data_IF_678686670792
#
_entry.id   IF_678686670792
#
_cell.length_a   1.000
_cell.length_b   1.000
_cell.length_c   1.000
_cell.angle_alpha   90.00
_cell.angle_beta   90.00
_cell.angle_gamma   90.00
#
_symmetry.space_group_name_H-M   'P 1'
#
loop_
_entity.id
_entity.type
_entity.pdbx_description
1 polymer ?
#
# COMPACT_ATOMS: atom_id res chain seq x y z
N UNK A 1 -10.10 -15.33 -10.79
CA UNK A 1 -10.13 -14.83 -9.60
C UNK A 1 -11.18 -13.67 -9.80
N UNK A 2 -12.02 -13.73 -9.04
CA UNK A 2 -13.35 -11.99 -8.72
C UNK A 2 -12.30 -11.80 -7.93
N UNK A 3 -11.41 -10.31 -8.35
CA UNK A 3 -10.93 -9.40 -7.45
C UNK A 3 -11.39 -8.14 -7.38
N UNK A 4 -12.34 -7.76 -7.88
CA UNK A 4 -13.67 -6.74 -8.35
C UNK A 4 -12.14 -5.77 -8.99
N UNK A 5 -12.10 -6.10 -10.21
CA UNK A 5 -10.76 -5.28 -11.30
C UNK A 5 -11.84 -4.33 -11.87
N UNK A 6 -11.23 -2.85 -11.51
CA UNK A 6 -11.75 -1.47 -12.12
C UNK A 6 -12.20 -2.19 -13.68
N UNK A 7 -11.11 -2.85 -14.31
CA UNK A 7 -11.37 -3.17 -15.68
C UNK A 7 -11.76 -4.75 -15.83
N UNK A 8 -12.23 -5.15 -15.78
CA UNK A 8 -13.29 -6.42 -15.68
C UNK A 8 -14.65 -5.87 -15.78
N UNK A 9 -15.15 -6.15 -17.07
CA UNK A 9 -16.36 -5.89 -17.01
C UNK A 9 -17.71 -7.29 -16.86
N UNK A 10 -17.16 -8.11 -17.48
CA UNK A 10 -18.10 -9.41 -16.95
C UNK A 10 -17.03 -10.56 -16.65
N UNK A 11 -16.82 -11.19 -14.94
CA UNK A 11 -16.35 -12.09 -15.27
C UNK A 11 -16.96 -13.57 -14.93
N UNK A 12 -18.26 -13.47 -15.23
CA UNK A 12 -18.87 -14.80 -15.52
C UNK A 12 -18.54 -15.39 -17.13
N UNK A 13 -18.04 -14.33 -18.12
CA UNK A 13 -17.34 -14.90 -19.57
C UNK A 13 -16.26 -15.25 -18.73
N UNK A 14 -15.25 -15.18 -18.33
CA UNK A 14 -14.25 -15.66 -18.38
C UNK A 14 -14.03 -17.49 -17.90
N UNK A 15 -14.78 -17.98 -17.29
CA UNK A 15 -15.09 -19.35 -16.87
C UNK A 15 -15.48 -20.30 -18.91
N UNK A 16 -16.47 -19.37 -18.79
CA UNK A 16 -17.57 -19.82 -20.07
C UNK A 16 -16.39 -20.16 -21.14
N UNK A 17 -15.37 -18.97 -21.67
CA UNK A 17 -14.07 -19.35 -22.42
C UNK A 17 -12.91 -20.20 -21.94
N UNK A 18 -12.87 -19.96 -20.83
CA UNK A 18 -12.15 -21.07 -20.70
C UNK A 18 -12.53 -23.08 -20.81
N UNK A 19 -13.71 -23.24 -20.50
CA UNK A 19 -14.17 -24.58 -20.87
C UNK A 19 -14.37 -24.17 -22.73
N UNK A 20 -14.77 -23.32 -23.35
CA UNK A 20 -14.22 -23.05 -25.05
C UNK A 20 -12.60 -23.33 -25.24
N UNK A 21 -12.22 -23.26 -24.74
CA UNK A 21 -10.33 -23.49 -24.83
C UNK A 21 -9.87 -24.71 -24.50
N UNK A 22 -10.86 -25.51 -23.87
CA UNK A 22 -10.82 -27.05 -23.76
C UNK A 22 -10.24 -27.35 -22.16
N UNK A 23 -10.56 -26.50 -21.13
CA UNK A 23 -10.47 -26.99 -19.51
C UNK A 23 -11.63 -27.99 -19.24
N UNK A 24 -10.80 -28.99 -18.61
CA UNK A 24 -11.58 -30.28 -17.64
C UNK A 24 -12.60 -29.04 -17.00
N UNK A 25 -12.54 -28.24 -16.49
CA UNK A 25 -13.45 -27.56 -15.25
C UNK A 25 -12.86 -25.91 -15.65
N UNK A 26 -13.85 -25.32 -15.20
CA UNK A 26 -13.66 -23.30 -14.95
C UNK A 26 -14.49 -23.47 -13.84
N UNK A 27 -13.80 -22.48 -12.75
CA UNK A 27 -14.43 -22.17 -11.61
C UNK A 27 -14.25 -20.71 -11.57
N UNK A 28 -15.15 -19.80 -11.03
CA UNK A 28 -15.21 -18.66 -10.64
C UNK A 28 -14.74 -18.54 -9.05
N UNK A 29 -13.57 -17.98 -8.84
CA UNK A 29 -13.35 -18.13 -6.92
C UNK A 29 -13.58 -16.76 -6.92
N UNK A 30 -14.53 -16.67 -5.59
CA UNK A 30 -14.17 -14.71 -5.16
C UNK A 30 -13.55 -14.45 -4.29
N UNK A 31 -12.90 -13.60 -4.48
CA UNK A 31 -11.52 -13.61 -3.46
C UNK A 31 -11.75 -11.94 -3.16
N UNK A 32 -12.64 -11.39 -3.01
CA UNK A 32 -13.18 -9.85 -2.76
C UNK A 32 -13.57 -9.67 -1.74
N UNK A 33 -13.62 -10.58 -0.57
CA UNK A 33 -14.26 -10.47 0.47
C UNK A 33 -12.80 -10.32 1.49
N UNK A 34 -11.82 -11.51 0.81
CA UNK A 34 -10.44 -11.71 1.39
C UNK A 34 -9.76 -10.74 1.10
N UNK A 35 -9.48 -9.99 -0.55
CA UNK A 35 -8.52 -9.16 -0.88
C UNK A 35 -9.06 -7.79 0.46
N UNK A 36 -10.29 -7.42 0.65
CA UNK A 36 -10.92 -6.51 1.20
C UNK A 36 -10.30 -6.35 2.73
N UNK A 37 -10.14 -7.71 3.32
CA UNK A 37 -9.77 -7.95 4.79
C UNK A 37 -8.42 -7.22 4.73
N UNK A 38 -7.81 -8.55 3.93
CA UNK A 38 -5.93 -7.64 3.80
C UNK A 38 -5.62 -6.48 3.67
N UNK A 39 -6.22 -6.08 2.66
CA UNK A 39 -6.09 -4.16 2.56
C UNK A 39 -6.32 -3.71 3.69
N UNK A 40 -7.53 -4.24 4.86
CA UNK A 40 -7.85 -3.41 5.73
C UNK A 40 -6.93 -3.60 6.73
N UNK A 41 -6.60 -5.09 6.72
CA UNK A 41 -5.06 -5.26 7.67
C UNK A 41 -3.97 -4.56 7.49
N UNK A 42 -3.77 -4.35 6.43
CA UNK A 42 -2.10 -3.82 5.69
C UNK A 42 -2.49 -2.48 5.92
N UNK A 43 -3.61 -1.31 6.00
CA UNK A 43 -3.83 -0.24 6.47
C UNK A 43 -3.64 0.28 8.26
N UNK A 44 -4.47 -1.00 8.64
CA UNK A 44 -4.13 -0.88 10.13
C UNK A 44 -2.74 -1.14 10.81
N UNK A 45 -1.97 -1.73 10.16
CA UNK A 45 -0.30 -1.94 10.80
C UNK A 45 0.32 -1.26 9.55
N UNK A 46 -0.37 0.00 9.18
CA UNK A 46 0.77 1.02 8.05
C UNK A 46 1.71 0.17 7.12
N UNK A 47 1.37 -1.17 6.12
CA UNK A 47 2.33 -1.79 5.79
C UNK A 47 2.42 -1.35 4.63
N UNK A 48 3.25 -0.24 4.89
CA UNK A 48 3.51 0.61 3.17
C UNK A 48 5.49 0.77 3.30
N UNK A 49 6.12 0.37 2.65
CA UNK A 49 7.15 0.55 3.09
C UNK A 49 8.04 1.31 1.73
N UNK A 50 7.21 1.49 0.36
CA UNK A 50 7.56 2.34 -0.38
C UNK A 50 6.67 3.28 -0.89
N UNK A 51 7.68 4.63 -0.36
CA UNK A 51 6.90 5.83 -0.65
C UNK A 51 7.85 7.02 -1.49
N UNK A 52 7.79 7.72 -1.74
CA UNK A 52 8.31 9.16 -2.05
C UNK A 52 8.04 10.55 -1.92
N UNK A 53 8.87 10.88 -0.94
CA UNK A 53 8.29 12.14 0.06
C UNK A 53 6.81 12.21 0.69
N UNK A 54 6.73 10.85 1.45
CA UNK A 54 5.38 10.60 1.70
C UNK A 54 4.20 9.99 0.97
N UNK A 55 4.26 10.31 -0.21
CA UNK A 55 3.69 9.70 -0.89
C UNK A 55 3.43 8.50 -1.34
N UNK A 56 2.84 7.21 -0.75
CA UNK A 56 2.71 6.34 -0.40
C UNK A 56 2.29 5.15 -1.91
N UNK A 57 2.83 3.80 -1.89
CA UNK A 57 2.26 3.00 -2.30
C UNK A 57 1.80 1.86 -1.68
N UNK A 58 0.52 1.34 -2.04
CA UNK A 58 -0.35 0.74 -0.71
C UNK A 58 0.37 -0.57 -1.00
N UNK A 59 0.94 -1.51 -1.49
CA UNK A 59 1.28 -2.96 -1.27
C UNK A 59 -0.02 -3.33 -1.78
N UNK A 60 -0.59 -3.19 -3.35
CA UNK A 60 -1.75 -3.77 -3.66
C UNK A 60 -1.44 -4.99 -4.62
N UNK A 61 -0.64 -4.94 -5.18
CA UNK A 61 -0.32 -5.95 -5.77
C UNK A 61 0.38 -7.54 -5.11
N UNK A 62 1.27 -7.05 -4.28
CA UNK A 62 1.50 -7.94 -3.09
C UNK A 62 0.41 -8.23 -2.54
N UNK A 63 -0.79 -7.59 -1.79
CA UNK A 63 -1.84 -8.10 -1.79
C UNK A 63 -2.73 -8.86 -1.98
N UNK A 64 -3.02 -8.78 -3.54
CA UNK A 64 -3.50 -9.14 -4.48
C UNK A 64 -3.17 -10.82 -4.98
N UNK A 65 -1.62 -10.98 -4.05
CA UNK A 65 -1.03 -11.83 -4.79
C UNK A 65 -0.99 -12.97 -3.46
N UNK A 66 -0.99 -12.32 -2.25
CA UNK A 66 -1.32 -13.09 -1.02
C UNK A 66 -2.68 -13.86 -1.07
N UNK A 67 -3.46 -13.08 -1.41
CA UNK A 67 -5.25 -13.85 -1.46
C UNK A 67 -5.19 -14.87 -2.65
N UNK A 68 -4.57 -14.15 -4.19
CA UNK A 68 -4.84 -15.28 -4.95
C UNK A 68 -3.90 -16.84 -4.49
N UNK A 69 -2.49 -16.52 -4.75
CA UNK A 69 -2.65 -17.35 -4.63
C UNK A 69 -2.56 -18.71 -3.74
N UNK A 70 -3.10 -18.39 -2.76
CA UNK A 70 -3.60 -18.99 -1.18
C UNK A 70 -5.12 -19.53 -1.54
N UNK A 71 -5.65 -18.46 -2.21
CA UNK A 71 -7.36 -18.70 -2.65
C UNK A 71 -7.22 -19.88 -3.87
N UNK A 72 -6.34 -19.85 -4.59
CA UNK A 72 -6.54 -20.30 -6.09
C UNK A 72 -6.00 -21.61 -6.22
N UNK A 73 -4.88 -21.92 -4.78
CA UNK A 73 -4.22 -23.04 -4.80
C UNK A 73 -5.17 -23.84 -3.88
N UNK A 74 -5.99 -23.08 -2.99
CA UNK A 74 -7.02 -24.06 -2.20
C UNK A 74 -7.80 -24.54 -2.96
N UNK A 75 -8.66 -24.05 -3.76
CA UNK A 75 -9.55 -24.36 -4.69
C UNK A 75 -9.02 -25.23 -5.76
N UNK A 76 -7.79 -25.42 -6.27
CA UNK A 76 -7.03 -26.71 -6.98
C UNK A 76 -7.03 -27.26 -6.39
N UNK A 77 -6.46 -27.52 -4.84
CA UNK A 77 -6.95 -29.00 -3.82
C UNK A 77 -7.57 -29.51 -3.72
N UNK A 78 -9.20 -28.49 -3.32
CA UNK A 78 -10.37 -28.99 -3.06
C UNK A 78 -10.53 -30.07 -4.37
N UNK A 79 -10.30 -29.68 -5.63
CA UNK A 79 -10.19 -30.57 -7.30
C UNK A 79 -9.52 -31.46 -7.40
N UNK A 80 -8.56 -31.69 -6.25
CA UNK A 80 -7.61 -32.85 -6.37
C UNK A 80 -6.26 -32.18 -7.55
N UNK A 81 -5.83 -31.08 -7.30
CA UNK A 81 -4.92 -30.69 -8.81
C UNK A 81 -4.13 -30.12 -7.52
N UNK A 82 -2.79 -31.39 -8.14
CA UNK A 82 -1.47 -30.73 -7.49
C UNK A 82 -0.44 -29.41 -7.90
N UNK A 83 -0.97 -29.79 -10.06
CA UNK A 83 0.22 -28.73 -10.33
C UNK A 83 -0.45 -27.74 -11.21
N UNK A 84 0.30 -26.57 -10.96
CA UNK A 84 -0.07 -25.06 -10.94
C UNK A 84 1.28 -25.15 -12.31
N UNK A 85 0.06 -24.08 -13.54
CA UNK A 85 0.98 -23.91 -14.88
C UNK A 85 0.84 -22.46 -14.46
N UNK A 86 1.91 -22.29 -13.77
CA UNK A 86 2.33 -20.59 -13.32
C UNK A 86 2.66 -19.87 -14.37
N UNK A 87 2.49 -18.93 -15.19
CA UNK A 87 3.28 -18.03 -16.14
C UNK A 87 4.09 -17.06 -15.72
N UNK A 88 4.24 -16.89 -14.59
CA UNK A 88 4.72 -15.43 -13.49
C UNK A 88 6.19 -15.44 -14.17
N UNK A 89 6.80 -14.65 -15.12
CA UNK A 89 7.86 -14.53 -15.54
C UNK A 89 9.15 -14.91 -14.64
N UNK A 90 10.37 -15.05 -14.65
CA UNK A 90 11.40 -15.50 -14.32
C UNK A 90 12.35 -13.77 -13.80
N UNK A 91 11.81 -12.95 -14.21
CA UNK A 91 12.21 -11.50 -13.62
C UNK A 91 11.53 -10.84 -12.48
N UNK A 92 10.20 -11.19 -12.73
CA UNK A 92 9.44 -10.38 -12.00
C UNK A 92 8.93 -11.03 -10.19
N UNK A 93 8.98 -10.32 -9.33
CA UNK A 93 8.40 -10.78 -7.98
C UNK A 93 7.34 -11.52 -8.17
N UNK A 94 6.51 -11.93 -8.71
CA UNK A 94 5.39 -12.44 -8.68
C UNK A 94 5.45 -14.18 -8.79
N UNK A 95 6.87 -14.34 -9.28
CA UNK A 95 7.53 -15.99 -9.55
C UNK A 95 7.67 -16.41 -8.14
N UNK A 96 8.28 -15.57 -7.32
CA UNK A 96 8.34 -15.80 -5.82
C UNK A 96 7.08 -16.02 -4.84
N UNK A 97 6.46 -14.81 -4.77
CA UNK A 97 5.21 -14.42 -4.29
C UNK A 97 4.57 -15.99 -4.17
N UNK A 98 4.09 -16.24 -5.57
CA UNK A 98 3.02 -17.30 -5.79
C UNK A 98 3.74 -18.66 -5.30
N UNK A 99 5.37 -19.10 -5.78
CA UNK A 99 5.72 -19.95 -5.62
C UNK A 99 5.92 -20.25 -3.95
N UNK A 100 5.94 -19.38 -3.22
CA UNK A 100 5.93 -19.38 -1.81
C UNK A 100 4.49 -19.86 -1.22
N UNK A 101 3.22 -18.47 -1.32
CA UNK A 101 1.95 -19.00 -0.90
C UNK A 101 1.49 -20.18 -1.48
N UNK A 102 1.70 -20.33 -2.48
CA UNK A 102 1.21 -22.11 -3.04
C UNK A 102 1.54 -23.02 -2.38
N UNK A 103 2.95 -23.19 -2.33
CA UNK A 103 3.74 -24.15 -0.97
C UNK A 103 3.34 -23.74 0.28
N UNK A 104 3.21 -23.24 0.69
CA UNK A 104 2.57 -22.44 2.37
C UNK A 104 1.04 -23.52 2.21
N UNK A 105 0.18 -23.33 1.36
CA UNK A 105 -1.48 -23.64 1.12
C UNK A 105 -1.38 -25.41 0.97
N UNK A 106 -0.63 -25.22 -0.14
CA UNK A 106 -1.11 -27.08 -0.66
C UNK A 106 0.89 -27.48 -0.30
N UNK A 107 1.60 -28.48 0.28
CA UNK A 107 2.93 -29.20 0.27
C UNK A 107 2.79 -29.92 -0.49
N UNK A 108 2.11 -30.02 -1.08
CA UNK A 108 2.18 -30.98 -2.61
C UNK A 108 2.16 -30.30 -3.96
N UNK A 109 2.14 -29.37 -3.67
CA UNK A 109 2.05 -28.46 -5.27
C UNK A 109 3.41 -28.81 -6.24
N UNK A 110 3.31 -28.76 -7.18
CA UNK A 110 3.98 -29.00 -8.47
C UNK A 110 4.03 -27.74 -9.08
N UNK A 111 4.87 -27.05 -9.04
CA UNK A 111 4.74 -25.88 -10.32
C UNK A 111 5.33 -26.41 -11.68
N UNK A 112 4.36 -25.99 -13.16
CA UNK A 112 4.84 -26.42 -14.06
C UNK A 112 4.96 -24.91 -14.68
N UNK A 113 6.43 -24.35 -14.89
CA UNK A 113 6.63 -23.05 -15.89
C UNK A 113 6.51 -23.36 -17.35
N UNK A 114 5.77 -22.71 -17.82
CA UNK A 114 5.76 -22.85 -19.40
C UNK A 114 7.08 -22.35 -20.39
N UNK A 115 7.96 -21.53 -19.87
CA UNK A 115 8.91 -20.79 -20.30
C UNK A 115 10.27 -21.32 -20.12
N UNK A 116 9.99 -22.70 -19.31
CA UNK A 116 11.08 -23.71 -19.21
C UNK A 116 10.49 -25.15 -20.22
N UNK A 117 9.53 -24.80 -21.04
CA UNK A 117 9.67 -26.08 -22.13
C UNK A 117 9.76 -25.37 -23.19
N UNK A 118 10.70 -26.01 -23.86
CA UNK A 118 11.16 -25.44 -25.19
C UNK A 118 9.84 -25.86 -26.29
N UNK A 119 9.28 -26.39 -26.47
CA UNK A 119 8.11 -26.78 -26.94
C UNK A 119 7.14 -25.67 -26.89
N UNK A 120 6.38 -25.20 -25.84
CA UNK A 120 6.10 -23.93 -25.56
C UNK A 120 6.43 -22.79 -26.20
N UNK A 121 8.25 -22.69 -25.68
CA UNK A 121 9.00 -21.23 -26.63
C UNK A 121 8.56 -21.50 -28.02
N UNK A 122 8.60 -22.56 -28.73
CA UNK A 122 8.82 -22.82 -30.36
C UNK A 122 7.43 -22.71 -30.50
N UNK A 123 6.39 -22.80 -29.88
CA UNK A 123 5.09 -22.52 -30.78
C UNK A 123 4.38 -20.92 -30.32
N UNK A 124 4.50 -20.63 -29.02
CA UNK A 124 3.81 -19.84 -27.94
C UNK A 124 5.17 -18.63 -27.75
N UNK A 125 6.18 -18.54 -28.05
CA UNK A 125 7.16 -17.22 -27.59
C UNK A 125 6.95 -15.91 -27.31
N UNK A 126 5.59 -15.46 -28.29
CA UNK A 126 5.61 -14.01 -28.35
C UNK A 126 4.32 -13.99 -28.51
N UNK A 127 3.32 -12.94 -28.14
CA UNK A 127 2.08 -12.32 -28.30
C UNK A 127 1.81 -12.48 -29.76
N UNK A 128 2.45 -12.46 -31.04
CA UNK A 128 1.77 -12.58 -32.49
C UNK A 128 1.48 -14.46 -32.57
N UNK A 129 2.92 -15.00 -32.36
CA UNK A 129 2.61 -16.45 -31.96
C UNK A 129 1.36 -17.27 -31.41
N UNK A 130 1.19 -16.62 -29.95
CA UNK A 130 0.23 -17.08 -29.84
C UNK A 130 -1.47 -16.34 -30.08
N UNK A 131 -1.09 -15.41 -30.73
CA UNK A 131 -2.62 -15.02 -31.13
C UNK A 131 -2.84 -15.94 -32.85
N UNK A 132 -1.78 -16.07 -33.29
CA UNK A 132 -1.79 -17.10 -34.79
C UNK A 132 -2.15 -18.52 -34.21
N UNK A 133 -2.15 -18.96 -33.27
CA UNK A 133 -1.99 -20.15 -32.66
C UNK A 133 -3.97 -20.43 -32.32
N UNK A 134 -4.41 -19.03 -31.33
CA UNK A 134 -5.79 -19.03 -31.49
C UNK A 134 -6.44 -19.21 -32.44
N UNK A 135 -6.26 -18.50 -33.75
CA UNK A 135 -6.77 -18.45 -35.11
C UNK A 135 -7.11 -19.51 -35.53
N UNK A 136 -5.55 -19.94 -35.41
CA UNK A 136 -5.30 -21.62 -36.41
C UNK A 136 -6.84 -22.26 -35.40
N UNK A 137 -6.73 -22.90 -33.91
CA UNK A 137 -7.75 -23.20 -33.68
C UNK A 137 -9.22 -22.89 -33.85
N UNK A 138 -9.77 -21.77 -34.29
CA UNK A 138 -11.16 -21.42 -34.53
C UNK A 138 -11.30 -20.60 -33.48
N UNK A 139 -10.11 -19.75 -32.94
CA UNK A 139 -10.74 -18.76 -31.88
C UNK A 139 -10.23 -17.52 -32.51
N UNK A 140 -11.21 -16.55 -32.41
CA UNK A 140 -11.50 -15.80 -32.77
C UNK A 140 -10.87 -14.71 -31.73
N UNK A 141 -9.71 -14.78 -30.87
CA UNK A 141 -9.15 -13.93 -30.48
C UNK A 141 -8.56 -12.27 -30.64
N UNK A 142 -9.83 -11.53 -29.83
CA UNK A 142 -8.94 -10.06 -30.00
C UNK A 142 -8.17 -9.89 -29.09
N UNK A 143 -6.94 -9.17 -30.04
CA UNK A 143 -6.22 -8.72 -29.27
C UNK A 143 -6.43 -7.41 -28.71
N UNK A 144 -6.17 -6.82 -27.35
CA UNK A 144 -6.79 -5.85 -27.18
C UNK A 144 -5.48 -4.70 -27.94
N UNK A 145 -6.02 -3.41 -28.43
CA UNK A 145 -5.08 -2.43 -28.75
C UNK A 145 -3.93 -2.27 -28.19
N UNK A 146 -2.72 -2.04 -28.48
CA UNK A 146 -1.41 -2.06 -28.01
C UNK A 146 -1.26 -0.42 -26.67
N UNK A 147 -1.00 -0.97 -25.88
CA UNK A 147 -0.95 -0.04 -24.67
C UNK A 147 0.46 0.59 -24.61
N UNK A 148 0.99 1.71 -24.37
CA UNK A 148 2.47 1.95 -23.92
C UNK A 148 2.72 1.51 -22.81
N UNK A 149 2.13 0.97 -21.71
CA UNK A 149 2.08 0.24 -20.56
C UNK A 149 1.75 -1.57 -20.56
N UNK A 150 2.09 -1.74 -19.80
CA UNK A 150 1.24 -2.81 -18.89
C UNK A 150 0.81 -2.68 -18.09
N UNK A 151 -0.44 -3.33 -17.47
CA UNK A 151 -1.21 -3.03 -16.10
C UNK A 151 -1.59 -4.02 -14.95
N UNK A 152 -1.70 -4.09 -14.12
CA UNK A 152 -1.99 -5.06 -13.11
C UNK A 152 -3.31 -4.21 -12.30
N UNK A 153 -4.36 -4.98 -11.89
CA UNK A 153 -5.36 -4.60 -11.19
C UNK A 153 -6.06 -5.61 -10.50
N UNK A 154 -6.76 -4.60 -9.32
CA UNK A 154 -7.32 -5.50 -8.62
C UNK A 154 -8.39 -4.40 -7.76
N UNK A 155 -8.97 -4.29 -6.78
CA UNK A 155 -10.06 -3.59 -6.13
C UNK A 155 -9.65 -2.64 -5.11
N UNK A 156 -8.38 -3.22 -4.63
CA UNK A 156 -7.44 -2.51 -3.64
C UNK A 156 -6.83 -1.28 -4.62
N UNK A 157 -6.27 -1.07 -5.69
CA UNK A 157 -5.62 -0.17 -6.67
C UNK A 157 -4.87 -0.83 -7.87
N UNK A 158 -4.35 -0.34 -8.58
CA UNK A 158 -3.90 -0.67 -10.06
C UNK A 158 -2.24 -0.22 -9.73
N UNK A 159 -1.76 -0.94 -11.13
CA UNK A 159 -0.30 -0.53 -11.31
C UNK A 159 0.34 -0.68 -12.39
N UNK A 160 0.91 0.45 -13.15
CA UNK A 160 1.30 0.55 -14.75
C UNK A 160 2.68 0.92 -14.64
N UNK A 161 3.19 -0.30 -15.26
CA UNK A 161 4.52 -0.23 -15.58
C UNK A 161 4.86 -1.46 -16.94
N UNK A 162 6.97 -1.21 -17.16
CA UNK A 162 7.20 -1.66 -18.06
C UNK A 162 6.70 -0.91 -19.63
N UNK A 163 7.41 -0.68 -20.60
CA UNK A 163 7.62 -0.42 -21.80
C UNK A 163 8.12 0.88 -21.93
N UNK A 164 6.91 1.80 -22.38
CA UNK A 164 7.55 3.38 -22.28
C UNK A 164 7.64 3.80 -20.69
N UNK A 165 6.82 3.32 -19.81
CA UNK A 165 7.15 3.53 -18.43
C UNK A 165 8.56 3.36 -17.48
N UNK A 166 9.51 2.43 -18.21
CA UNK A 166 10.71 2.12 -18.21
C UNK A 166 11.63 3.16 -17.98
N UNK A 167 11.25 3.90 -19.27
CA UNK A 167 12.13 5.88 -19.28
C UNK A 167 11.63 6.71 -18.37
N UNK A 168 12.47 6.91 -17.66
CA UNK A 168 11.92 8.35 -16.28
C UNK A 168 12.17 9.53 -17.25
N UNK A 169 12.09 9.67 -18.59
CA UNK A 169 11.65 10.78 -18.80
C UNK A 169 10.39 10.52 -19.56
N UNK A 170 9.82 9.63 -19.32
CA UNK A 170 8.33 8.99 -19.20
C UNK A 170 7.40 9.28 -17.87
N UNK A 171 6.10 9.78 -18.15
CA UNK A 171 5.31 9.93 -16.56
C UNK A 171 4.30 9.71 -16.87
N UNK A 172 3.22 10.60 -15.67
CA UNK A 172 1.75 10.20 -15.87
C UNK A 172 0.84 10.63 -16.38
N UNK A 173 1.46 11.40 -17.80
CA UNK A 173 0.69 11.81 -18.12
C UNK A 173 0.66 10.75 -19.45
N UNK A 174 1.10 9.75 -19.84
CA UNK A 174 1.35 8.86 -20.84
C UNK A 174 0.12 7.80 -20.12
N UNK A 175 -0.36 7.85 -19.20
CA UNK A 175 -1.16 7.08 -18.08
C UNK A 175 -2.45 6.99 -18.46
N UNK A 176 -3.34 6.38 -18.95
CA UNK A 176 -4.93 6.60 -18.65
C UNK A 176 -5.63 5.67 -17.27
N UNK A 177 -5.89 6.44 -16.80
CA UNK A 177 -6.12 5.87 -15.45
C UNK A 177 -7.38 4.85 -15.69
N UNK A 178 -7.52 4.11 -14.73
CA UNK A 178 -8.58 2.84 -14.47
C UNK A 178 -9.24 2.86 -13.36
N UNK A 179 -8.91 3.37 -12.35
CA UNK A 179 -9.69 3.75 -10.76
C UNK A 179 -10.44 5.08 -10.73
N UNK A 180 -9.56 6.25 -11.07
CA UNK A 180 -10.17 7.80 -11.14
C UNK A 180 -9.82 8.54 -12.42
N UNK A 181 -9.85 9.66 -12.50
CA UNK A 181 -10.00 10.38 -13.75
C UNK A 181 -8.16 11.14 -13.77
N UNK A 182 -7.80 11.75 -14.94
CA UNK A 182 -6.66 11.95 -15.12
C UNK A 182 -6.75 13.55 -14.79
N UNK A 183 -6.43 13.41 -13.50
CA UNK A 183 -6.30 14.77 -12.67
C UNK A 183 -5.48 16.20 -13.44
N UNK A 184 -4.07 15.75 -13.77
CA UNK A 184 -3.50 16.12 -14.02
C UNK A 184 -3.26 17.40 -15.40
N UNK A 185 -4.54 16.83 -16.39
CA UNK A 185 -5.45 17.45 -17.69
C UNK A 185 -6.27 18.33 -17.28
N UNK A 186 -5.68 19.62 -17.57
CA UNK A 186 -6.81 21.19 -16.88
C UNK A 186 -7.85 21.21 -17.38
N UNK A 187 -8.11 19.98 -18.84
CA UNK A 187 -9.53 19.87 -19.27
C UNK A 187 -10.77 19.32 -18.32
N UNK A 188 -9.77 18.25 -17.38
CA UNK A 188 -10.50 17.62 -16.53
C UNK A 188 -11.59 18.25 -15.44
N UNK A 189 -12.22 18.91 -15.37
CA UNK A 189 -13.51 19.27 -14.41
C UNK A 189 -13.27 18.55 -13.15
N UNK A 190 -12.60 19.08 -12.30
CA UNK A 190 -12.58 18.51 -10.96
C UNK A 190 -13.23 19.86 -10.02
N UNK A 191 -14.96 19.12 -9.19
CA UNK A 191 -15.21 19.80 -8.29
C UNK A 191 -14.66 19.68 -6.54
N UNK A 192 -14.48 20.68 -6.05
CA UNK A 192 -14.22 20.25 -4.34
C UNK A 192 -15.37 19.31 -3.65
N UNK A 193 -15.10 18.32 -3.48
CA UNK A 193 -15.95 18.05 -2.29
C UNK A 193 -15.67 17.14 -1.36
N UNK A 194 -16.29 17.74 -0.24
CA UNK A 194 -16.22 16.86 1.60
C UNK A 194 -16.58 15.41 1.70
N UNK A 195 -16.04 14.81 2.44
CA UNK A 195 -15.90 13.50 2.40
C UNK A 195 -16.06 13.09 3.85
N UNK A 196 -16.97 12.65 4.20
CA UNK A 196 -16.56 12.43 6.35
C UNK A 196 -16.16 10.72 5.93
N UNK A 197 -15.32 10.09 6.46
CA UNK A 197 -14.98 8.70 7.15
C UNK A 197 -15.24 8.25 8.54
N UNK A 198 -15.48 7.35 8.73
CA UNK A 198 -15.89 6.68 10.41
C UNK A 198 -15.54 5.45 9.87
N UNK A 199 -14.64 5.49 11.44
CA UNK A 199 -14.06 4.10 11.78
C UNK A 199 -14.37 3.47 13.13
N UNK A 200 -14.72 2.17 13.33
CA UNK A 200 -15.27 1.30 14.58
C UNK A 200 -13.85 0.48 15.15
N UNK A 201 -13.45 0.46 15.95
CA UNK A 201 -12.16 -0.02 16.18
C UNK A 201 -11.56 -0.69 15.50
N UNK A 202 -10.89 0.19 14.77
CA UNK A 202 -10.00 0.16 13.54
C UNK A 202 -10.60 -0.66 11.92
N UNK A 203 -11.90 -0.87 12.01
CA UNK A 203 -12.49 -1.11 10.94
C UNK A 203 -13.45 0.01 10.33
N UNK A 204 -13.04 0.22 8.65
CA UNK A 204 -14.25 1.40 7.95
C UNK A 204 -15.48 1.18 8.42
N UNK A 205 -16.33 1.97 8.91
CA UNK A 205 -17.65 1.48 8.68
C UNK A 205 -18.78 2.38 7.93
N UNK A 206 -18.22 3.60 8.09
CA UNK A 206 -19.34 4.81 6.93
C UNK A 206 -18.69 5.12 6.52
N UNK A 207 -19.01 5.96 5.44
CA UNK A 207 -18.67 7.01 4.32
C UNK A 207 -20.33 8.09 4.38
N UNK A 208 -19.73 9.26 4.52
CA UNK A 208 -20.85 10.39 4.67
C UNK A 208 -21.96 9.84 4.95
N UNK A 209 -21.59 9.45 6.12
CA UNK A 209 -23.18 9.09 7.34
C UNK A 209 -23.77 7.81 6.25
N UNK A 210 -23.43 7.15 5.68
CA UNK A 210 -23.97 6.07 4.99
C UNK A 210 -22.99 4.79 5.81
N UNK A 211 -23.56 3.85 6.35
CA UNK A 211 -22.90 2.64 6.77
C UNK A 211 -23.15 1.30 6.11
N UNK A 212 -21.73 0.80 5.97
CA UNK A 212 -21.76 -0.53 5.46
C UNK A 212 -21.59 -1.55 5.84
N UNK A 213 -21.91 -2.93 5.99
CA UNK A 213 -22.07 -4.17 7.04
C UNK A 213 -21.13 -4.76 5.98
N UNK A 214 -20.85 -4.50 4.45
CA UNK A 214 -20.06 -5.19 3.65
C UNK A 214 -18.63 -4.40 3.44
N UNK A 215 -17.82 -4.63 3.57
CA UNK A 215 -16.59 -4.29 3.73
C UNK A 215 -16.33 -3.68 1.85
N UNK A 216 -16.52 -4.85 1.26
CA UNK A 216 -16.46 -4.78 -0.38
C UNK A 216 -16.93 -3.51 -0.63
N UNK A 217 -18.07 -3.25 -0.32
CA UNK A 217 -19.26 -2.47 -0.99
C UNK A 217 -18.83 -1.31 -0.27
N UNK A 218 -17.99 -0.83 0.81
CA UNK A 218 -17.14 0.22 1.57
C UNK A 218 -16.05 0.73 0.40
N UNK A 219 -15.07 -0.07 0.09
CA UNK A 219 -13.76 -0.04 -0.30
C UNK A 219 -14.30 0.37 -1.74
N UNK A 220 -15.23 -0.31 -2.38
CA UNK A 220 -15.84 0.00 -3.90
C UNK A 220 -16.40 1.67 -3.66
N UNK A 221 -16.80 2.30 -2.54
CA UNK A 221 -17.47 3.48 -2.56
C UNK A 221 -16.58 4.25 -2.39
N UNK A 222 -15.19 4.06 -1.66
CA UNK A 222 -13.74 4.51 -1.19
C UNK A 222 -13.67 4.42 -2.41
N UNK A 223 -13.20 3.94 -3.44
CA UNK A 223 -12.86 4.30 -4.85
C UNK A 223 -13.37 5.10 -5.80
N UNK A 224 -14.44 5.04 -5.64
CA UNK A 224 -15.17 6.02 -6.61
C UNK A 224 -15.60 7.60 -6.08
N UNK A 225 -14.83 7.55 -4.77
CA UNK A 225 -15.07 8.97 -4.00
C UNK A 225 -13.56 9.87 -4.30
N UNK A 226 -12.18 8.88 -4.04
CA UNK A 226 -11.23 9.12 -4.39
C UNK A 226 -11.14 9.38 -5.91
N UNK A 227 -11.43 8.18 -6.98
CA UNK A 227 -11.47 8.39 -8.22
C UNK A 227 -11.57 9.71 -8.79
N UNK A 228 -12.98 10.12 -8.50
CA UNK A 228 -13.67 11.44 -9.36
C UNK A 228 -12.63 12.64 -8.82
N UNK A 229 -11.09 12.70 -8.12
CA UNK A 229 -10.39 13.18 -7.50
C UNK A 229 -9.18 12.94 -8.29
N UNK A 230 -8.47 11.78 -8.48
CA UNK A 230 -7.54 11.34 -8.72
C UNK A 230 -6.56 10.88 -7.75
N UNK A 231 -7.15 10.81 -6.35
CA UNK A 231 -6.78 10.61 -5.14
C UNK A 231 -5.58 9.00 -4.78
N UNK A 232 -4.40 9.57 -4.55
CA UNK A 232 -3.52 8.45 -4.01
C UNK A 232 -2.86 7.82 -5.11
N UNK A 233 -3.16 8.48 -6.10
CA UNK A 233 -2.02 8.21 -7.57
C UNK A 233 0.11 8.75 -6.85
N UNK A 234 0.31 7.63 -7.25
CA UNK A 234 2.06 7.95 -6.87
C UNK A 234 2.92 7.31 -8.73
N UNK A 235 4.30 7.77 -8.09
CA UNK A 235 5.59 7.44 -8.93
C UNK A 235 6.23 6.73 -8.36
N UNK A 236 6.63 5.63 -8.71
CA UNK A 236 7.70 5.48 -7.15
C UNK A 236 8.61 3.94 -8.44
N UNK A 237 10.26 4.77 -8.06
CA UNK A 237 11.14 3.63 -8.16
C UNK A 237 11.35 3.14 -6.71
N UNK A 238 11.51 1.63 -7.14
CA UNK A 238 11.19 0.05 -6.03
C UNK A 238 12.24 -0.21 -6.29
N UNK A 239 12.64 -1.20 -5.58
CA UNK A 239 13.56 -2.45 -5.48
C UNK A 239 12.73 -4.08 -5.50
N UNK A 240 12.90 -4.53 -6.65
CA UNK A 240 12.33 -5.90 -6.77
C UNK A 240 12.91 -6.67 -5.49
N UNK A 241 12.60 -7.86 -4.98
CA UNK A 241 12.93 -8.58 -4.26
C UNK A 241 14.63 -8.93 -4.90
N UNK A 242 14.96 -9.28 -6.47
CA UNK A 242 15.98 -9.63 -6.71
C UNK A 242 16.76 -8.46 -7.03
N UNK A 243 16.73 -7.83 -5.76
CA UNK A 243 17.97 -5.84 -5.87
C UNK A 243 17.98 -5.17 -7.11
N UNK A 244 17.03 -5.40 -7.95
CA UNK A 244 17.05 -4.96 -9.19
C UNK A 244 16.12 -3.54 -9.04
N UNK A 245 16.23 -2.38 -9.40
CA UNK A 245 15.12 -1.41 -9.60
C UNK A 245 14.39 -1.84 -10.70
N UNK A 246 12.96 -1.36 -9.90
CA UNK A 246 11.57 -0.80 -11.16
C UNK A 246 10.89 -0.02 -10.73
N UNK A 247 10.40 0.68 -11.81
CA UNK A 247 9.30 1.73 -12.23
C UNK A 247 7.80 1.84 -12.47
N UNK A 248 6.97 2.06 -11.13
CA UNK A 248 5.45 1.97 -11.76
C UNK A 248 4.81 3.28 -11.52
N UNK A 249 3.98 3.54 -12.24
CA UNK A 249 2.29 4.71 -11.49
C UNK A 249 1.73 3.95 -10.93
N UNK A 250 1.03 4.21 -9.60
CA UNK A 250 -0.08 3.63 -9.25
C UNK A 250 -1.32 4.23 -8.68
N UNK A 251 -2.65 3.70 -8.77
CA UNK A 251 -3.66 4.05 -8.28
C UNK A 251 -4.25 3.24 -7.38
N UNK A 252 -4.97 4.03 -6.46
CA UNK A 252 -5.24 3.27 -4.62
C UNK A 252 -6.20 4.46 -4.33
N UNK A 253 -7.19 4.95 -4.95
CA UNK A 253 -8.11 5.88 -4.79
C UNK A 253 -8.72 5.47 -3.31
N UNK A 254 -9.62 4.62 -3.06
CA UNK A 254 -10.30 3.90 -1.84
C UNK A 254 -9.12 3.69 -0.40
N UNK A 255 -8.02 3.12 -0.97
CA UNK A 255 -6.78 3.12 0.75
C UNK A 255 -6.45 4.12 0.60
N UNK A 256 -6.10 5.22 -0.04
CA UNK A 256 -5.57 6.64 0.06
C UNK A 256 -6.47 7.40 0.90
N UNK A 257 -7.95 7.30 0.40
CA UNK A 257 -9.00 8.08 1.72
C UNK A 257 -9.03 7.36 2.65
N UNK A 258 -9.23 5.94 2.65
CA UNK A 258 -8.92 5.45 3.97
C UNK A 258 -8.01 6.01 4.81
N UNK A 259 -7.13 6.23 4.31
CA UNK A 259 -5.20 6.15 5.05
C UNK A 259 -5.36 7.62 5.83
N UNK A 260 -6.18 8.21 4.90
CA UNK A 260 -5.88 9.69 5.50
C UNK A 260 -6.64 9.83 7.08
N UNK A 261 -7.53 9.44 6.73
CA UNK A 261 -8.73 9.62 7.41
C UNK A 261 -8.11 7.91 9.06
N UNK A 262 -7.57 7.29 8.97
CA UNK A 262 -7.17 6.15 9.90
C UNK A 262 -5.68 7.09 10.25
N UNK A 263 -4.81 7.60 9.92
CA UNK A 263 -3.61 8.06 9.97
C UNK A 263 -4.20 9.19 11.20
N UNK A 264 -4.72 10.19 10.88
CA UNK A 264 -5.41 11.66 11.40
C UNK A 264 -6.31 10.90 13.05
N UNK A 265 -6.93 9.58 12.71
CA UNK A 265 -7.32 9.58 13.73
C UNK A 265 -6.05 8.64 14.77
N UNK A 266 -5.21 7.84 14.18
CA UNK A 266 -3.98 7.28 15.25
C UNK A 266 -3.50 8.36 16.01
N UNK A 267 -3.03 9.70 15.08
CA UNK A 267 -2.06 11.03 15.59
C UNK A 267 -2.75 11.40 16.26
N UNK A 268 -4.27 11.66 17.05
CA UNK A 268 -5.39 12.21 17.99
C UNK A 268 -5.38 11.34 19.32
N UNK A 269 -4.82 9.66 19.07
CA UNK A 269 -5.42 8.82 19.75
C UNK A 269 -4.30 8.23 20.68
N UNK A 270 -2.99 8.05 19.88
CA UNK A 270 -1.87 7.35 20.16
C UNK A 270 -0.97 8.55 20.70
N UNK A 271 -0.16 7.74 22.05
CA UNK A 271 1.07 8.35 22.24
C UNK A 271 2.35 8.01 21.22
N UNK A 272 3.59 8.92 21.23
CA UNK A 272 4.19 9.49 20.57
C UNK A 272 4.78 7.88 20.67
N UNK A 273 5.35 6.69 21.61
CA UNK A 273 6.00 5.90 21.69
C UNK A 273 5.61 4.51 20.28
N UNK A 274 3.81 5.25 20.95
CA UNK A 274 2.77 3.97 20.31
C UNK A 274 2.61 4.07 18.88
N UNK A 275 2.95 5.61 18.34
CA UNK A 275 2.94 5.70 16.90
C UNK A 275 4.45 5.50 16.45
N UNK A 276 5.89 5.63 17.03
CA UNK A 276 6.61 5.47 16.37
C UNK A 276 6.77 3.76 16.30
N UNK A 277 6.62 2.83 17.47
CA UNK A 277 6.33 1.18 16.95
C UNK A 277 5.86 1.13 15.54
N UNK A 278 4.34 1.41 15.89
CA UNK A 278 3.33 1.28 14.66
C UNK A 278 4.22 1.88 12.93
N UNK A 279 4.81 2.79 12.96
CA UNK A 279 5.38 3.11 12.09
C UNK A 279 6.89 2.00 11.88
N UNK A 280 7.55 1.92 12.17
CA UNK A 280 8.70 1.20 12.20
C UNK A 280 8.46 -0.32 11.83
N UNK A 281 7.10 -0.74 12.62
CA UNK A 281 6.81 -2.27 12.65
C UNK A 281 5.83 -2.16 10.89
N UNK A 282 5.02 -0.99 10.44
CA UNK A 282 4.47 -0.89 9.33
C UNK A 282 5.59 -1.11 8.07
N UNK A 283 7.09 -0.25 8.29
CA UNK A 283 7.69 -0.02 7.56
C UNK A 283 8.39 -1.57 7.31
N UNK A 284 9.00 -2.16 8.42
CA UNK A 284 9.62 -3.73 8.34
C UNK A 284 8.38 -4.56 7.67
N UNK A 285 6.98 -4.48 7.99
CA UNK A 285 5.77 -5.69 7.67
C UNK A 285 5.41 -5.39 6.47
N UNK A 286 5.66 -3.79 5.90
CA UNK A 286 5.42 -3.64 4.11
C UNK A 286 6.75 -4.29 3.30
N UNK A 287 7.78 -4.27 3.48
CA UNK A 287 9.05 -4.95 3.32
C UNK A 287 8.41 -6.77 3.12
N UNK A 288 8.56 -7.02 4.04
CA UNK A 288 8.03 -8.65 4.28
C UNK A 288 6.91 -9.15 3.30
N UNK A 289 5.57 -8.13 3.69
CA UNK A 289 4.68 -8.39 2.25
C UNK A 289 5.03 -7.96 0.84
N UNK A 290 5.78 -7.55 0.58
CA UNK A 290 5.98 -7.01 -0.42
C UNK A 290 7.10 -8.63 -1.17
N UNK A 291 7.61 -9.39 -0.44
CA UNK A 291 8.26 -10.35 -0.04
C UNK A 291 7.98 -11.71 -0.42
N UNK A 292 6.39 -11.65 -0.71
CA UNK A 292 5.60 -12.55 -0.58
C UNK A 292 5.40 -13.68 0.85
N UNK A 293 5.60 -12.81 1.76
CA UNK A 293 5.98 -13.28 3.17
C UNK A 293 4.64 -13.09 3.75
N UNK A 294 3.56 -12.54 3.83
CA UNK A 294 2.23 -12.22 4.68
C UNK A 294 2.10 -13.06 5.40
N UNK A 295 2.08 -14.17 5.27
CA UNK A 295 1.68 -15.60 6.64
C UNK A 295 2.81 -16.08 7.07
N UNK A 296 4.14 -15.12 6.89
CA UNK A 296 5.43 -16.13 7.91
C UNK A 296 5.34 -15.54 9.58
N UNK A 297 5.52 -16.08 10.15
CA UNK A 297 5.67 -15.95 11.59
C UNK A 297 5.66 -14.89 12.08
N UNK A 298 7.25 -13.72 11.27
CA UNK A 298 7.41 -12.61 11.86
C UNK A 298 6.74 -11.22 11.07
N UNK A 299 5.76 -11.82 10.48
CA UNK A 299 4.70 -10.95 10.09
C UNK A 299 3.64 -10.73 10.40
N UNK A 300 3.24 -12.21 10.66
CA UNK A 300 2.07 -12.30 11.87
C UNK A 300 1.91 -11.30 13.75
N UNK A 301 3.52 -11.20 14.06
CA UNK A 301 4.01 -10.87 15.00
C UNK A 301 3.71 -9.31 14.39
N UNK A 302 4.19 -8.58 13.84
CA UNK A 302 3.94 -7.12 13.11
C UNK A 302 2.48 -6.83 12.82
N UNK A 303 1.59 -7.50 11.66
CA UNK A 303 0.43 -7.58 11.92
C UNK A 303 -0.76 -7.32 13.15
N UNK A 304 -0.39 -8.57 13.78
CA UNK A 304 -0.99 -8.50 15.18
C UNK A 304 -0.88 -7.72 15.59
N UNK A 305 0.23 -7.03 16.43
CA UNK A 305 0.71 -6.17 17.19
C UNK A 305 -0.59 -4.64 16.53
N UNK A 306 -0.43 -4.50 15.13
CA UNK A 306 -1.13 -3.26 14.91
C UNK A 306 -2.55 -3.64 15.10
N UNK A 307 -3.01 -4.78 14.63
CA UNK A 307 -4.35 -5.27 14.54
C UNK A 307 -4.95 -4.85 15.55
N UNK A 308 -4.41 -5.42 17.18
CA UNK A 308 -4.30 -5.39 18.81
C UNK A 308 -4.69 -3.81 19.12
N UNK A 309 -3.35 -3.65 18.99
CA UNK A 309 -3.26 -1.82 20.39
C UNK A 309 -3.15 -0.89 19.51
N UNK A 310 -3.08 -1.05 18.41
CA UNK A 310 -3.21 0.42 17.81
C UNK A 310 -4.39 0.57 17.10
N UNK A 311 -4.93 -0.31 16.08
CA UNK A 311 -6.11 -0.51 15.41
C UNK A 311 -7.50 -0.34 16.37
N UNK A 312 -7.86 -0.89 17.21
CA UNK A 312 -9.00 -1.46 18.44
C UNK A 312 -9.07 0.10 19.14
N UNK A 313 -8.06 1.18 19.02
CA UNK A 313 -8.56 2.36 19.97
C UNK A 313 -9.07 3.39 18.44
N UNK A 314 -9.02 2.80 17.55
CA UNK A 314 -9.34 3.55 16.46
C UNK A 314 -10.78 3.61 15.74
N UNK A 315 -11.42 4.52 17.12
CA UNK A 315 -13.43 4.86 16.76
C UNK A 315 -13.28 6.23 16.84
N UNK A 316 -13.94 6.62 15.49
CA UNK A 316 -14.04 7.98 15.66
C UNK A 316 -14.50 8.76 13.67
N UNK A 317 -14.76 9.52 13.54
CA UNK A 317 -14.41 10.27 12.02
C UNK A 317 -13.89 11.78 11.75
N UNK A 318 -13.35 11.31 10.56
CA UNK A 318 -12.56 12.69 9.92
C UNK A 318 -13.68 13.10 8.73
N UNK A 319 -13.56 14.65 8.52
CA UNK A 319 -14.60 15.18 7.52
C UNK A 319 -13.10 15.67 6.94
N UNK A 320 -13.10 15.69 5.24
CA UNK A 320 -11.85 16.58 4.51
C UNK A 320 -12.73 16.22 3.51
N UNK A 321 -11.99 17.99 2.45
CA UNK A 321 -12.18 17.89 1.36
C UNK A 321 -11.25 17.54 0.76
N UNK A 322 -11.91 17.09 -0.29
CA UNK A 322 -11.19 16.70 -1.96
C UNK A 322 -10.86 17.13 -3.02
N UNK A 323 -9.74 17.86 -3.23
CA UNK A 323 -9.28 19.08 -4.40
C UNK A 323 -8.81 18.08 -6.07
N UNK A 324 -7.84 18.49 -6.37
CA UNK A 324 -6.97 17.40 -7.76
C UNK A 324 -5.89 16.94 -6.65
N UNK A 325 -6.17 15.36 -7.36
CA UNK A 325 -4.74 14.32 -7.05
C UNK A 325 -4.60 14.21 -5.22
N UNK A 326 -4.14 14.47 -4.73
CA UNK A 326 -3.36 14.23 -3.74
C UNK A 326 -3.29 16.00 -2.70
N UNK A 327 -4.32 16.62 -3.25
CA UNK A 327 -4.15 18.12 -2.80
C UNK A 327 -5.15 18.00 -2.15
N UNK A 328 -5.30 17.68 -0.93
CA UNK A 328 -6.82 17.76 0.30
C UNK A 328 -6.80 18.67 1.24
N UNK A 329 -8.15 19.04 2.10
CA UNK A 329 -7.90 19.90 3.61
C UNK A 329 -8.42 18.75 4.34
N UNK A 330 -8.11 18.71 5.82
CA UNK A 330 -8.85 18.25 6.69
C UNK A 330 -9.56 19.27 7.27
N UNK A 331 -10.67 19.03 7.42
CA UNK A 331 -12.02 19.93 8.21
C UNK A 331 -12.17 19.43 9.53
N UNK A 332 -12.59 18.26 9.73
CA UNK A 332 -13.06 17.96 10.90
C UNK A 332 -11.44 16.63 11.50
N UNK A 333 -11.98 16.41 12.84
CA UNK A 333 -11.56 15.09 13.66
C UNK A 333 -12.39 14.78 14.88
N UNK A 334 -12.86 14.11 14.71
CA UNK A 334 -13.92 13.27 16.04
C UNK A 334 -13.43 12.17 16.49
N UNK A 335 -13.42 12.22 17.86
CA UNK A 335 -13.64 10.41 18.40
C UNK A 335 -13.72 10.88 19.64
N UNK A 336 -14.45 9.63 20.93
CA UNK A 336 -14.22 9.41 22.14
C UNK A 336 -13.12 9.16 22.57
N UNK A 337 -12.06 9.04 21.69
CA UNK A 337 -10.69 8.41 22.46
C UNK A 337 -9.73 9.43 22.05
N UNK A 338 -10.12 10.76 21.96
CA UNK A 338 -8.99 11.59 21.85
C UNK A 338 -8.02 11.52 23.03
N UNK A 339 -6.47 11.70 22.93
CA UNK A 339 -5.96 12.15 23.82
C UNK A 339 -5.44 13.61 23.73
N UNK A 340 -5.68 13.66 22.58
CA UNK A 340 -5.78 15.56 22.30
C UNK A 340 -7.11 16.25 22.75
N UNK A 341 -6.73 16.89 23.95
CA UNK A 341 -7.82 17.83 24.45
C UNK A 341 -7.07 18.98 24.84
N UNK A 342 -6.99 20.15 24.60
CA UNK A 342 -6.32 21.14 24.92
C UNK A 342 -6.56 22.07 25.85
N UNK A 343 -8.11 21.58 26.50
CA UNK A 343 -8.76 22.34 27.60
C UNK A 343 -7.89 21.76 29.20
N UNK A 344 -7.61 20.39 28.62
CA UNK A 344 -6.81 19.91 29.87
C UNK A 344 -4.97 20.60 30.37
N UNK A 345 -4.80 21.18 28.66
CA UNK A 345 -3.40 22.04 29.21
C UNK A 345 -3.78 23.76 28.99
N UNK A 346 -4.83 23.79 29.67
CA UNK A 346 -5.22 25.68 30.05
C UNK A 346 -4.83 25.71 31.16
N UNK A 347 -4.29 26.96 31.26
CA UNK A 347 -3.44 27.55 32.55
C UNK A 347 -4.70 29.17 32.87
N UNK A 348 -5.78 28.95 32.19
CA UNK A 348 -6.93 30.17 32.61
C UNK A 348 -7.18 29.85 33.84
N UNK A 349 -7.43 28.95 34.78
CA UNK A 349 -7.93 28.64 36.19
C UNK A 349 -6.73 28.03 36.99
N UNK A 350 -5.67 28.37 37.78
CA UNK A 350 -4.48 27.99 38.61
C UNK A 350 -5.03 26.79 39.13
N UNK A 351 -6.24 26.72 39.97
CA UNK A 351 -6.76 25.45 40.83
C UNK A 351 -7.11 24.24 39.79
N UNK A 352 -7.18 24.24 38.50
CA UNK A 352 -7.09 22.63 37.56
C UNK A 352 -5.97 22.62 36.74
N UNK A 353 -4.73 23.62 37.07
CA UNK A 353 -3.87 23.59 36.09
C UNK A 353 -2.88 22.29 36.59
N UNK A 354 -2.20 20.92 35.29
CA UNK A 354 -1.66 19.86 35.99
C UNK A 354 -0.02 20.10 36.21
N UNK A 355 0.77 20.93 36.24
CA UNK A 355 1.68 21.51 36.43
C UNK A 355 2.08 23.13 36.50
N UNK A 356 2.50 23.34 37.60
CA UNK A 356 3.28 24.64 38.08
C UNK A 356 4.70 25.13 36.82
N UNK A 357 4.62 26.59 36.85
CA UNK A 357 5.91 27.02 36.14
C UNK A 357 7.03 26.57 36.90
N UNK A 358 7.06 26.42 37.86
CA UNK A 358 8.43 25.66 39.44
C UNK A 358 8.52 24.19 38.82
N UNK A 359 7.51 23.14 38.69
CA UNK A 359 7.70 21.62 38.14
C UNK A 359 8.35 21.75 36.92
N UNK A 360 8.02 22.88 35.90
CA UNK A 360 8.33 22.76 34.66
C UNK A 360 10.53 23.52 34.57
N UNK A 361 10.58 23.84 35.50
CA UNK A 361 12.24 24.29 36.61
C UNK A 361 12.60 23.16 36.18
N UNK A 362 12.16 22.71 37.29
CA UNK A 362 12.86 21.56 37.77
C UNK A 362 12.52 20.50 36.99
N UNK A 363 11.86 20.03 35.70
CA UNK A 363 12.02 18.93 34.91
C UNK A 363 13.22 19.46 33.83
N UNK A 364 13.38 20.44 33.45
CA UNK A 364 14.39 21.23 32.96
C UNK A 364 15.86 21.08 33.60
N UNK A 365 16.06 20.88 34.74
CA UNK A 365 17.29 20.94 35.48
C UNK A 365 17.85 19.31 35.50
N UNK A 366 16.93 18.72 35.49
CA UNK A 366 17.40 17.09 35.44
C UNK A 366 17.95 17.25 33.85
N UNK A 367 18.20 17.31 32.94
CA UNK A 367 18.81 17.42 31.65
C UNK A 367 20.27 17.85 31.92
N UNK A 368 20.79 18.37 33.10
CA UNK A 368 21.63 19.56 32.82
C UNK A 368 23.23 18.38 33.18
N UNK A 369 23.05 17.06 33.31
CA UNK A 369 24.21 15.99 33.68
C UNK A 369 24.33 15.43 32.10
N UNK A 370 23.25 14.70 31.39
CA UNK A 370 23.58 14.71 29.61
C UNK A 370 23.82 15.66 29.24
N UNK A 371 23.08 16.82 29.39
CA UNK A 371 23.89 17.67 28.47
C UNK A 371 25.57 18.03 28.70
N UNK A 372 25.98 18.12 29.84
CA UNK A 372 27.65 18.47 30.32
C UNK A 372 28.08 17.06 29.14
N UNK A 373 27.68 15.90 29.47
CA UNK A 373 28.15 14.97 28.90
C UNK A 373 28.47 15.20 27.53
N UNK A 374 26.97 15.62 26.50
CA UNK A 374 26.98 15.58 25.21
C UNK A 374 28.07 17.07 24.83
N UNK A 375 28.53 17.90 26.15
CA UNK A 375 29.22 18.48 25.54
C UNK A 375 30.62 18.33 25.37
N UNK A 376 31.23 17.63 26.30
CA UNK A 376 32.20 17.04 26.65
C UNK A 376 32.50 16.03 25.08
N UNK A 377 31.52 15.02 24.83
CA UNK A 377 31.59 14.54 23.57
C UNK A 377 31.63 15.24 22.51
N UNK A 378 31.05 15.84 22.17
CA UNK A 378 31.81 17.26 20.90
C UNK A 378 33.32 17.30 21.13
N UNK A 379 33.69 17.89 22.26
CA UNK A 379 35.17 17.95 22.43
C UNK A 379 35.74 16.93 21.58
N UNK A 380 35.50 15.96 22.20
CA UNK A 380 36.24 14.84 21.76
C UNK A 380 36.20 14.02 20.21
N UNK A 381 34.71 14.19 19.82
CA UNK A 381 34.63 14.37 18.50
C UNK A 381 35.50 15.39 17.38
N UNK A 382 35.90 16.70 18.01
CA UNK A 382 36.36 18.02 17.06
C UNK A 382 37.64 17.21 17.28
N UNK A 383 38.16 16.65 18.66
CA UNK A 383 39.63 16.45 18.67
C UNK A 383 40.18 15.36 18.18
N UNK A 384 39.14 14.21 17.52
CA UNK A 384 39.19 13.23 16.81
C UNK A 384 38.97 13.67 15.28
N UNK A 385 38.91 14.71 14.95
CA UNK A 385 38.65 15.31 13.39
C UNK A 385 37.64 15.03 12.73
N UNK A 386 36.23 14.69 13.52
CA UNK A 386 34.99 14.30 13.24
C UNK A 386 34.35 16.24 13.06
N UNK A 387 34.49 16.63 13.62
CA UNK A 387 33.63 17.88 13.85
C UNK A 387 34.73 19.20 13.71
N UNK A 388 34.70 20.26 12.90
CA UNK A 388 35.63 21.24 12.63
C UNK A 388 34.83 21.85 13.86
N UNK A 389 35.55 23.00 14.60
CA UNK A 389 35.32 23.88 15.42
C UNK A 389 35.57 25.38 14.41
N UNK A 390 34.32 25.69 13.34
CA UNK A 390 34.27 27.41 12.67
C UNK A 390 34.43 27.85 13.34
N UNK A 391 35.47 29.03 12.74
CA UNK A 391 36.33 29.98 13.40
C UNK A 391 35.01 31.38 13.57
N UNK A 392 34.37 31.48 14.85
CA UNK A 392 33.31 32.07 14.89
C UNK A 392 31.51 31.02 15.10
N UNK A 393 31.77 29.36 15.19
CA UNK A 393 30.86 29.19 14.99
C UNK A 393 30.11 28.57 16.93
N UNK A 394 29.54 29.26 16.84
CA UNK A 394 28.45 28.49 18.45
C UNK A 394 28.97 27.12 18.58
N UNK A 395 28.44 26.39 17.84
CA UNK A 395 28.91 24.91 18.10
C UNK A 395 29.89 24.22 16.78
N UNK A 396 30.59 23.08 17.42
CA UNK A 396 31.01 22.60 16.30
C UNK A 396 30.74 21.57 15.25
N UNK A 397 30.70 22.38 13.99
CA UNK A 397 30.28 21.32 12.27
C UNK A 397 30.64 20.00 11.85
N UNK A 398 29.87 19.13 11.10
CA UNK A 398 30.44 18.06 10.88
C UNK A 398 31.65 18.46 9.93
N UNK A 399 32.52 17.78 10.39
CA UNK A 399 33.83 18.20 8.70
C UNK A 399 33.74 18.12 7.46
N UNK A 400 33.90 18.81 6.51
CA UNK A 400 33.54 19.07 5.50
C UNK A 400 32.77 19.79 4.63
N UNK A 401 31.99 20.91 5.70
CA UNK A 401 31.18 22.14 5.48
C UNK A 401 31.88 23.20 5.00
N UNK A 402 33.17 22.82 4.92
CA UNK A 402 34.27 23.90 4.48
C UNK A 402 33.60 23.86 2.92
N UNK A 403 32.30 24.91 2.43
CA UNK A 403 32.56 24.72 1.02
C UNK A 403 33.83 25.14 0.12
N UNK A 404 33.87 23.97 -0.46
CA UNK A 404 34.58 24.29 -1.71
C UNK A 404 33.41 23.70 -2.69
#
# INVERSE_FOLDING_TARGET
ANLGQPDEPDYDEIPRKALQYGAEKARLIDCRLQLAHEGIAALQAGAFHISTAGVTYFNTTPLGRAVTGTLLVAAMKEDDVHIWGDGSTFKGNDIERFYRYGLLTNPLLRIYKPWLDQRFIDELGGRAEMSAFMAQHGFGYKMSAEKAYSTDSNMLGATHEAKDLESLGSSVRIVNPIMGIAFWKDDVAVKAEEVTVRFEEGQPVALNGVEYSDPVALILQANRIGGRHGLGMSDQIENRIIEAKSRGIYEAPGLALLHIAYERLVTGIHNEDTIEQYRMSGLKLGRLLYQGRWFDPQAIMLRETAQRWVARAITGSVTLELRRGNDYSLLNTESPNLTYAPERLSMEKVEDAPFSPLDRIGQLTMRNLDIVDTRAKLGVYAKAGLLSLGSGAALPRLANDDGE
#
